data_IF_395029892193
#
_entry.id   IF_395029892193
#
_cell.length_a   1.000
_cell.length_b   1.000
_cell.length_c   1.000
_cell.angle_alpha   90.00
_cell.angle_beta   90.00
_cell.angle_gamma   90.00
#
_symmetry.space_group_name_H-M   'P 1'
#
loop_
_entity.id
_entity.type
_entity.pdbx_description
1 polymer ?
#
# COMPACT_ATOMS: atom_id res chain seq x y z
N UNK A 1 29.99 22.14 15.61
CA UNK A 1 29.75 20.76 15.53
C UNK A 1 29.86 20.52 14.27
N UNK A 2 30.63 19.24 13.58
CA UNK A 2 30.48 18.85 12.20
C UNK A 2 29.09 17.77 12.22
N UNK A 3 28.49 18.50 11.29
CA UNK A 3 27.49 17.65 10.44
C UNK A 3 28.16 16.48 9.93
N UNK A 4 27.83 15.45 10.65
CA UNK A 4 28.57 14.15 9.23
C UNK A 4 27.40 13.78 8.75
N UNK A 5 27.27 14.69 7.73
CA UNK A 5 26.01 14.15 6.48
C UNK A 5 26.61 12.78 5.70
N UNK A 6 25.93 11.27 5.82
CA UNK A 6 26.36 10.79 5.47
C UNK A 6 25.20 10.24 4.10
N UNK A 7 25.90 11.08 2.95
CA UNK A 7 24.96 10.62 1.57
C UNK A 7 25.10 9.02 1.29
N UNK A 8 24.13 8.54 1.85
CA UNK A 8 23.79 7.07 1.69
C UNK A 8 23.95 7.24 -0.09
N UNK A 9 24.20 5.75 -0.67
CA UNK A 9 24.81 5.62 -2.06
C UNK A 9 23.33 6.02 -2.66
N UNK A 10 23.64 7.48 -3.61
CA UNK A 10 22.53 7.54 -4.19
C UNK A 10 21.98 6.98 -5.32
N UNK A 11 20.69 6.16 -5.24
CA UNK A 11 20.45 5.26 -6.23
C UNK A 11 20.37 5.60 -7.29
N UNK A 12 21.56 5.57 -8.58
CA UNK A 12 21.10 6.56 -9.97
C UNK A 12 19.73 6.79 -10.45
N UNK A 13 19.06 5.94 -9.97
CA UNK A 13 17.48 6.49 -10.55
C UNK A 13 16.84 7.60 -9.36
N UNK A 14 17.29 7.54 -8.45
CA UNK A 14 16.44 8.39 -7.35
C UNK A 14 15.93 10.33 -7.94
N UNK A 15 17.09 10.71 -8.92
CA UNK A 15 17.05 11.95 -9.58
C UNK A 15 16.13 11.89 -10.98
N UNK A 16 15.64 11.28 -10.83
CA UNK A 16 14.75 10.67 -12.17
C UNK A 16 12.85 11.63 -11.60
N UNK A 17 12.74 12.92 -12.47
CA UNK A 17 11.27 13.68 -11.42
C UNK A 17 10.20 12.60 -11.83
N UNK A 18 9.51 12.58 -10.97
CA UNK A 18 8.00 11.85 -10.94
C UNK A 18 7.40 13.13 -11.55
N UNK A 19 6.38 13.08 -13.03
CA UNK A 19 5.34 13.33 -13.25
C UNK A 19 4.11 13.06 -14.36
N UNK A 20 3.19 13.47 -13.94
CA UNK A 20 1.33 13.40 -14.05
C UNK A 20 1.45 14.34 -15.30
N UNK A 21 0.55 13.86 -16.44
CA UNK A 21 0.24 14.58 -17.69
C UNK A 21 -0.93 14.26 -18.35
N UNK A 22 -1.57 14.26 -19.53
CA UNK A 22 -2.35 14.38 -20.17
C UNK A 22 -2.77 12.80 -20.23
N UNK A 23 -1.29 11.89 -20.48
CA UNK A 23 -0.93 10.78 -21.23
C UNK A 23 -1.62 9.63 -19.54
N UNK A 24 -1.65 10.33 -18.61
CA UNK A 24 -1.70 9.58 -17.36
C UNK A 24 -3.42 9.74 -16.92
N UNK A 25 -4.21 10.77 -17.73
CA UNK A 25 -5.92 10.90 -17.74
C UNK A 25 -6.37 9.29 -18.06
N UNK A 26 -7.35 8.77 -16.82
CA UNK A 26 -7.89 7.54 -17.60
C UNK A 26 -8.96 8.13 -18.69
N UNK A 27 -9.39 6.84 -19.46
CA UNK A 27 -9.97 7.32 -20.96
C UNK A 27 -11.17 7.42 -20.86
N UNK A 28 -11.74 7.44 -19.11
CA UNK A 28 -13.14 7.61 -18.91
C UNK A 28 -13.69 8.52 -17.89
N UNK A 29 -13.87 9.44 -17.73
CA UNK A 29 -14.01 9.98 -16.84
C UNK A 29 -15.54 9.66 -15.78
N UNK A 30 -15.28 8.78 -14.98
CA UNK A 30 -16.10 8.68 -14.51
C UNK A 30 -16.60 9.78 -13.24
N UNK A 31 -17.79 10.06 -13.29
CA UNK A 31 -18.32 11.14 -12.32
C UNK A 31 -18.20 10.93 -10.64
N UNK A 32 -16.91 9.36 -10.15
CA UNK A 32 -16.34 9.35 -9.37
C UNK A 32 -15.29 9.48 -8.80
N UNK A 33 -15.14 10.79 -9.34
CA UNK A 33 -13.88 11.45 -8.86
C UNK A 33 -13.71 11.12 -7.26
N UNK A 34 -13.91 10.46 -6.20
CA UNK A 34 -13.88 10.32 -5.01
C UNK A 34 -13.86 8.53 -4.50
N UNK A 35 -13.13 8.03 -5.76
CA UNK A 35 -12.80 6.32 -6.04
C UNK A 35 -11.91 6.10 -5.29
N UNK A 36 -11.66 5.40 -4.19
CA UNK A 36 -10.29 5.02 -3.32
C UNK A 36 -9.71 4.40 -4.12
N UNK A 37 -8.26 4.62 -3.68
CA UNK A 37 -6.48 4.07 -4.79
C UNK A 37 -7.02 2.83 -4.84
N UNK A 38 -7.32 1.28 -5.42
CA UNK A 38 -7.17 0.14 -5.21
C UNK A 38 -6.44 -0.11 -5.95
N UNK A 39 -5.06 -1.51 -5.76
CA UNK A 39 -3.98 -1.95 -6.16
C UNK A 39 -3.72 -3.19 -6.48
N UNK A 40 -3.07 -4.26 -6.63
CA UNK A 40 -2.66 -5.52 -6.69
C UNK A 40 -1.37 -5.92 -6.43
N UNK A 41 -0.44 -5.30 -5.70
CA UNK A 41 0.39 -5.40 -5.22
C UNK A 41 0.93 -7.19 -4.95
N UNK A 42 2.37 -7.82 -5.26
CA UNK A 42 2.62 -9.15 -4.64
C UNK A 42 2.89 -9.17 -3.15
N UNK A 43 2.13 -9.79 -2.42
CA UNK A 43 2.63 -9.52 -1.04
C UNK A 43 2.80 -10.91 -0.93
N UNK A 44 4.31 -11.14 0.01
CA UNK A 44 4.62 -12.54 -0.28
C UNK A 44 4.63 -12.95 -1.04
N UNK A 45 4.20 -14.16 -1.79
CA UNK A 45 4.26 -14.71 -2.66
C UNK A 45 3.02 -14.78 -3.43
N UNK A 46 1.70 -14.17 -2.77
CA UNK A 46 0.44 -13.60 -2.89
C UNK A 46 0.41 -12.72 -3.68
N UNK A 47 -0.34 -12.44 -5.29
CA UNK A 47 -1.47 -11.55 -5.42
C UNK A 47 -2.48 -11.30 -4.40
N UNK A 48 -2.16 -9.83 -3.90
CA UNK A 48 -3.48 -9.46 -3.14
C UNK A 48 -3.96 -8.54 -3.97
N UNK A 49 -5.27 -8.48 -4.72
CA UNK A 49 -6.32 -7.72 -5.55
C UNK A 49 -6.92 -6.98 -5.19
N UNK A 50 -6.93 -6.42 -3.77
CA UNK A 50 -7.75 -5.34 -2.99
C UNK A 50 -7.17 -4.81 -1.54
N UNK A 51 -5.90 -4.05 -2.03
CA UNK A 51 -5.21 -3.04 -1.33
C UNK A 51 -5.44 -1.89 -1.76
N UNK A 52 -5.62 -1.76 -0.31
CA UNK A 52 -6.46 0.27 -0.58
C UNK A 52 -5.30 0.72 -0.04
N UNK A 53 -5.11 1.68 -1.03
CA UNK A 53 -3.82 2.35 -0.68
C UNK A 53 -4.09 4.07 0.03
N UNK A 54 -4.07 4.20 0.99
CA UNK A 54 -4.70 5.63 1.52
C UNK A 54 -3.80 6.26 3.11
N UNK A 55 -2.84 7.35 2.23
CA UNK A 55 -1.97 7.82 2.75
C UNK A 55 -2.57 8.74 3.49
N UNK A 56 -3.59 8.91 3.77
CA UNK A 56 -4.47 9.22 5.58
C UNK A 56 -4.11 8.31 6.74
N UNK A 57 -3.99 6.86 6.23
CA UNK A 57 -3.58 6.59 7.13
C UNK A 57 -2.43 6.07 8.16
N UNK A 58 -2.15 5.99 9.33
CA UNK A 58 -0.88 6.32 10.11
C UNK A 58 -0.14 4.40 9.65
N UNK A 59 -1.27 3.37 9.54
CA UNK A 59 -0.91 2.28 9.78
C UNK A 59 -0.71 1.53 8.43
N UNK A 60 -0.15 0.72 8.75
CA UNK A 60 -0.51 -0.70 7.54
C UNK A 60 -1.30 -2.08 8.17
N UNK A 61 -2.25 -2.22 6.85
CA UNK A 61 -2.91 -3.10 8.30
C UNK A 61 -3.53 -4.23 6.97
N UNK A 62 -3.56 -5.38 7.73
CA UNK A 62 -3.63 -7.28 6.92
C UNK A 62 -4.73 -7.41 7.93
N UNK A 63 -5.91 -7.85 6.96
CA UNK A 63 -6.85 -8.94 7.99
C UNK A 63 -6.11 -10.28 8.00
N UNK A 64 -6.93 -10.67 9.49
CA UNK A 64 -6.57 -12.20 9.71
C UNK A 64 -7.15 -12.53 8.63
N UNK A 65 -8.73 -12.47 7.68
CA UNK A 65 -9.31 -13.93 6.89
C UNK A 65 -8.04 -13.69 5.69
N UNK A 66 -7.04 -13.22 4.96
CA UNK A 66 -5.88 -12.65 4.05
C UNK A 66 -4.68 -13.25 4.58
N UNK A 67 -4.36 -13.20 6.01
CA UNK A 67 -3.59 -13.78 6.23
C UNK A 67 -3.37 -15.42 5.93
N UNK A 68 -5.00 -15.93 6.89
CA UNK A 68 -5.39 -17.25 6.63
C UNK A 68 -5.80 -17.80 4.95
N UNK A 69 -5.87 -17.01 4.34
CA UNK A 69 -6.07 -17.35 2.84
C UNK A 69 -4.68 -17.62 2.24
N UNK A 70 -3.82 -16.79 2.64
CA UNK A 70 -1.96 -16.66 2.76
C UNK A 70 -1.22 -18.01 2.99
N UNK A 71 -2.02 -18.64 3.73
CA UNK A 71 -1.72 -20.04 4.92
C UNK A 71 -0.15 -19.48 5.39
N UNK A 72 -0.58 -18.00 6.12
CA UNK A 72 0.39 -18.11 6.50
C UNK A 72 1.08 -18.48 8.24
N UNK A 73 2.55 -18.72 8.38
CA UNK A 73 2.62 -18.96 9.67
C UNK A 73 2.05 -18.74 10.78
N UNK A 74 1.61 -18.28 12.04
CA UNK A 74 1.26 -17.62 12.60
C UNK A 74 2.27 -17.72 13.71
N UNK A 75 3.45 -18.24 13.66
CA UNK A 75 4.78 -18.02 14.45
C UNK A 75 5.39 -16.70 13.82
N UNK A 76 4.98 -16.08 12.58
CA UNK A 76 5.68 -15.07 11.93
C UNK A 76 4.80 -13.47 12.89
N UNK A 77 3.93 -14.04 13.21
CA UNK A 77 3.27 -12.79 13.90
C UNK A 77 3.80 -12.03 15.22
N UNK A 78 4.15 -10.86 15.26
CA UNK A 78 4.84 -10.58 16.49
C UNK A 78 3.76 -10.22 17.47
N UNK A 79 3.82 -9.81 18.77
CA UNK A 79 3.03 -8.48 19.85
C UNK A 79 3.36 -7.32 19.21
N UNK A 80 1.95 -6.64 19.39
CA UNK A 80 2.00 -5.38 19.00
C UNK A 80 0.92 -4.97 19.79
N UNK A 81 1.66 -3.35 20.09
CA UNK A 81 0.93 -2.05 21.04
C UNK A 81 -0.30 -1.71 20.61
N UNK A 82 -0.57 -1.81 19.07
CA UNK A 82 -1.55 -0.93 18.46
C UNK A 82 -2.91 -1.82 19.05
N UNK A 83 -3.63 -0.39 19.17
CA UNK A 83 -5.11 -0.64 19.49
C UNK A 83 -5.83 0.11 18.23
N UNK A 84 -6.95 -0.41 18.15
CA UNK A 84 -7.99 -0.07 16.76
C UNK A 84 -8.89 0.70 17.20
N UNK A 85 -9.20 1.79 17.26
CA UNK A 85 -10.35 2.77 17.64
C UNK A 85 -11.50 2.32 16.51
N UNK A 86 -12.43 1.64 16.97
CA UNK A 86 -13.48 1.87 15.77
C UNK A 86 -14.65 2.87 15.74
N UNK A 87 -15.00 3.94 15.07
CA UNK A 87 -15.20 5.13 15.19
C UNK A 87 -17.20 4.31 15.80
N UNK A 88 -17.45 3.07 15.96
CA UNK A 88 -18.56 2.66 16.91
C UNK A 88 -18.12 2.56 18.33
N UNK A 89 -19.01 2.81 19.22
CA UNK A 89 -18.25 3.46 20.45
C UNK A 89 -18.06 2.17 21.33
N UNK A 90 -18.19 1.31 21.11
CA UNK A 90 -19.24 -0.28 22.17
C UNK A 90 -17.39 -1.15 22.01
N UNK A 91 -16.55 -1.35 21.30
CA UNK A 91 -15.54 -2.32 21.30
C UNK A 91 -14.20 -1.69 20.35
N UNK A 92 -13.49 -1.46 21.97
CA UNK A 92 -12.19 -1.53 21.30
C UNK A 92 -11.50 -2.78 20.51
N UNK A 93 -11.44 -3.22 19.04
CA UNK A 93 -10.86 -4.00 19.00
C UNK A 93 -9.39 -4.29 19.15
N UNK A 94 -8.38 -4.95 19.56
CA UNK A 94 -7.43 -4.91 19.87
C UNK A 94 -6.37 -5.74 18.70
N UNK A 95 -5.43 -5.18 18.06
CA UNK A 95 -4.40 -5.77 17.39
C UNK A 95 -4.29 -7.17 17.55
N UNK A 96 -4.77 -7.91 16.95
CA UNK A 96 -4.00 -9.61 16.87
C UNK A 96 -2.43 -10.09 16.92
N UNK A 97 -1.49 -8.71 16.38
CA UNK A 97 0.09 -8.38 16.75
C UNK A 97 0.36 -7.85 15.30
N UNK A 98 1.45 -7.74 14.56
CA UNK A 98 2.15 -7.15 13.56
C UNK A 98 3.04 -8.16 13.01
N UNK A 99 2.79 -8.12 11.77
CA UNK A 99 4.00 -9.18 10.62
C UNK A 99 4.41 -8.49 9.81
N UNK A 100 5.81 -8.74 8.61
CA UNK A 100 6.48 -7.82 8.44
C UNK A 100 6.14 -8.83 7.06
N UNK A 101 6.29 -8.21 5.88
CA UNK A 101 6.03 -9.21 4.49
C UNK A 101 7.18 -8.11 3.63
N UNK A 102 7.15 -8.73 2.32
CA UNK A 102 7.72 -8.17 1.03
C UNK A 102 6.33 -7.72 0.13
N UNK A 103 6.26 -6.26 -0.09
CA UNK A 103 5.57 -6.03 -1.15
C UNK A 103 6.15 -5.71 -1.78
N UNK A 104 5.56 -5.85 -3.57
CA UNK A 104 6.27 -5.32 -4.77
C UNK A 104 5.62 -5.19 -5.33
N UNK A 105 5.46 -3.67 -5.89
CA UNK A 105 5.40 -3.38 -7.24
C UNK A 105 5.53 -3.21 -8.55
N UNK A 106 5.24 -3.10 -9.35
CA UNK A 106 5.67 -2.94 -10.74
C UNK A 106 5.79 -4.26 -11.68
N UNK A 107 6.20 -4.45 -12.25
CA UNK A 107 6.42 -5.38 -13.23
C UNK A 107 8.11 -6.66 -13.53
N UNK A 108 7.84 -7.39 -13.89
CA UNK A 108 9.23 -8.21 -13.86
C UNK A 108 10.28 -7.35 -14.25
N UNK A 109 10.30 -6.79 -15.69
CA UNK A 109 11.21 -5.88 -16.02
C UNK A 109 11.73 -4.77 -15.44
N UNK A 110 10.69 -4.37 -14.38
CA UNK A 110 11.11 -3.07 -13.32
C UNK A 110 10.20 -2.92 -12.26
N UNK A 111 10.49 -3.16 -10.87
CA UNK A 111 9.89 -3.40 -9.82
C UNK A 111 10.49 -3.07 -8.95
N UNK A 112 9.59 -3.00 -7.92
CA UNK A 112 10.38 -2.53 -6.15
C UNK A 112 9.85 -3.53 -5.43
N UNK A 113 10.34 -4.12 -4.59
CA UNK A 113 10.38 -4.96 -3.38
C UNK A 113 10.84 -4.21 -1.89
N UNK A 114 9.70 -4.04 -0.99
CA UNK A 114 9.87 -3.00 0.29
C UNK A 114 9.32 -3.78 1.37
N UNK A 115 10.35 -4.45 2.60
CA UNK A 115 9.84 -5.11 3.30
C UNK A 115 8.83 -3.54 4.19
N UNK A 116 7.54 -4.20 4.28
CA UNK A 116 6.16 -3.52 4.97
C UNK A 116 5.59 -4.32 6.38
N UNK A 117 5.99 -3.25 7.28
CA UNK A 117 5.11 -4.05 8.64
C UNK A 117 3.76 -3.44 8.54
N UNK A 118 2.73 -5.10 8.86
CA UNK A 118 1.18 -4.42 8.66
C UNK A 118 0.81 -4.75 10.32
N UNK A 119 -0.09 -4.12 10.15
CA UNK A 119 -0.64 -4.79 11.92
C UNK A 119 -2.10 -5.67 11.40
N UNK A 120 -2.16 -6.51 12.25
CA UNK A 120 -3.06 -7.56 11.95
C UNK A 120 -4.29 -7.03 12.70
N UNK A 121 -5.64 -6.72 11.98
CA UNK A 121 -6.87 -6.42 11.97
C UNK A 121 -7.58 -7.87 12.20
N UNK A 122 -8.31 -7.78 13.60
CA UNK A 122 -8.89 -9.11 13.57
C UNK A 122 -10.18 -9.00 13.17
N UNK A 123 -10.77 -8.43 12.69
CA UNK A 123 -12.47 -8.18 12.10
C UNK A 123 -11.67 -8.24 10.60
N UNK A 124 -13.25 -8.34 9.56
CA UNK A 124 -13.47 -8.59 8.28
C UNK A 124 -13.44 -7.11 7.31
N UNK A 125 -13.10 -7.22 6.41
CA UNK A 125 -13.25 -6.37 5.20
C UNK A 125 -12.96 -6.53 3.48
N UNK A 126 -13.96 -5.71 2.83
CA UNK A 126 -14.06 -5.79 1.82
C UNK A 126 -12.07 -5.60 0.98
N UNK A 127 -11.32 -5.38 1.70
CA UNK A 127 -10.02 -5.40 1.26
C UNK A 127 -9.49 -6.59 1.78
N UNK A 128 -8.12 -6.72 1.53
CA UNK A 128 -7.46 -7.63 1.65
C UNK A 128 -6.49 -7.03 2.76
N UNK A 129 -5.73 -5.99 2.50
CA UNK A 129 -4.89 -5.02 2.83
C UNK A 129 -5.36 -3.30 2.94
N UNK A 130 -5.04 -2.62 3.81
CA UNK A 130 -4.76 -1.36 3.86
C UNK A 130 -3.10 -1.20 3.90
N UNK A 131 -2.20 0.00 2.70
CA UNK A 131 -1.33 0.62 3.15
C UNK A 131 -1.58 1.81 3.14
N UNK A 132 -0.75 2.16 4.18
CA UNK A 132 -0.83 3.76 4.68
C UNK A 132 0.46 4.55 4.61
N UNK A 133 0.10 5.34 5.26
CA UNK A 133 1.44 6.80 5.19
C UNK A 133 2.99 5.71 5.10
N UNK A 134 3.08 5.42 5.64
CA UNK A 134 4.23 4.55 5.98
C UNK A 134 5.30 4.03 4.77
N UNK A 135 4.06 3.02 4.35
CA UNK A 135 4.41 2.62 2.83
C UNK A 135 4.63 3.36 2.13
N UNK A 136 3.68 4.63 1.91
CA UNK A 136 3.95 5.59 1.03
C UNK A 136 5.42 6.33 0.79
N UNK A 137 5.85 6.68 2.03
CA UNK A 137 6.95 7.17 2.49
C UNK A 137 8.32 5.94 1.92
N UNK A 138 7.99 4.73 2.32
CA UNK A 138 9.03 3.65 2.10
C UNK A 138 9.76 3.24 0.18
N UNK A 139 7.89 3.31 -0.13
CA UNK A 139 8.59 3.28 -1.51
C UNK A 139 8.36 4.27 -2.52
N UNK A 140 8.48 5.57 -1.57
CA UNK A 140 8.12 7.22 -2.01
C UNK A 140 7.48 7.61 -3.31
N UNK A 141 6.16 6.58 -2.50
CA UNK A 141 5.11 6.51 -4.03
C UNK A 141 4.15 7.93 -3.81
N UNK A 142 3.84 8.41 -5.38
CA UNK A 142 3.07 9.63 -5.64
C UNK A 142 1.59 9.43 -5.84
N UNK A 143 0.57 10.01 -5.06
CA UNK A 143 -0.62 9.23 -5.90
C UNK A 143 -1.16 10.75 -6.32
N UNK A 144 -1.66 10.66 -7.45
CA UNK A 144 -2.52 11.23 -8.06
C UNK A 144 -4.03 10.70 -8.51
N UNK A 145 -4.83 11.08 -7.68
CA UNK A 145 -6.73 10.91 -6.85
C UNK A 145 -7.19 11.01 -8.43
N UNK A 146 -7.15 12.25 -9.36
CA UNK A 146 -7.72 12.45 -10.16
C UNK A 146 -7.66 11.33 -11.26
N UNK A 147 -6.35 11.60 -11.82
CA UNK A 147 -6.17 10.44 -12.64
C UNK A 147 -6.12 8.64 -12.17
N UNK A 148 -6.41 8.48 -10.86
CA UNK A 148 -6.55 7.33 -10.15
C UNK A 148 -5.55 6.42 -10.53
N UNK A 149 -4.18 7.61 -10.21
CA UNK A 149 -2.70 6.21 -9.96
C UNK A 149 -2.22 6.57 -8.95
N UNK A 150 -0.72 5.81 -9.38
CA UNK A 150 0.15 6.05 -8.14
C UNK A 150 2.06 5.71 -9.29
N UNK A 151 2.26 6.54 -8.52
CA UNK A 151 3.90 6.51 -9.51
C UNK A 151 5.15 6.67 -8.38
N UNK A 152 5.63 5.75 -8.55
CA UNK A 152 7.41 5.61 -7.52
C UNK A 152 8.71 5.58 -8.47
N UNK A 153 9.45 6.16 -8.19
CA UNK A 153 10.84 5.50 -9.01
C UNK A 153 11.15 3.55 -9.08
N UNK A 154 11.57 3.53 -9.84
CA UNK A 154 11.98 2.30 -10.04
C UNK A 154 13.02 2.12 -10.94
N UNK A 155 14.01 1.16 -10.91
CA UNK A 155 15.70 0.91 -11.01
C UNK A 155 15.49 0.94 -12.85
N UNK A 156 14.47 0.69 -13.09
CA UNK A 156 14.52 0.96 -15.01
C UNK A 156 13.37 1.89 -15.47
N UNK A 157 13.15 3.13 -14.45
CA UNK A 157 12.32 3.92 -14.97
C UNK A 157 11.07 4.11 -13.55
N UNK A 158 10.10 4.91 -14.22
CA UNK A 158 9.09 5.21 -13.23
C UNK A 158 8.22 4.04 -13.42
N UNK A 159 7.46 3.92 -12.19
CA UNK A 159 6.64 2.42 -12.12
C UNK A 159 5.46 3.28 -12.10
N UNK A 160 4.70 3.15 -13.00
CA UNK A 160 3.33 3.80 -13.34
C UNK A 160 1.80 2.43 -12.54
N UNK A 161 1.11 3.16 -11.81
CA UNK A 161 0.39 1.82 -11.32
C UNK A 161 -1.17 2.53 -11.41
N UNK A 162 -1.72 1.98 -11.92
CA UNK A 162 -3.35 2.35 -12.20
C UNK A 162 -4.45 1.54 -11.53
N UNK A 163 -5.19 2.48 -10.26
CA UNK A 163 -6.37 1.89 -9.77
C UNK A 163 -7.02 0.93 -10.52
N UNK A 164 -7.97 0.14 -9.95
CA UNK A 164 -8.92 -0.75 -11.13
C UNK A 164 -10.33 0.00 -10.42
N UNK A 165 -11.13 0.88 -11.42
CA UNK A 165 -12.49 1.15 -10.37
C UNK A 165 -13.42 0.09 -10.00
N UNK A 166 -13.37 -0.63 -11.09
CA UNK A 166 -14.79 -1.63 -10.65
C UNK A 166 -14.18 -2.36 -9.30
N UNK A 167 -13.34 -2.86 -9.17
CA UNK A 167 -13.06 -3.27 -7.38
C UNK A 167 -13.35 -2.48 -6.85
N UNK A 168 -12.75 -0.88 -6.37
CA UNK A 168 -12.43 0.16 -6.00
C UNK A 168 -14.32 0.11 -5.13
N UNK A 169 -14.90 0.29 -6.83
CA UNK A 169 -16.88 0.15 -6.69
C UNK A 169 -17.35 -0.91 -5.40
N UNK A 170 -16.67 -2.15 -5.94
CA UNK A 170 -17.66 -3.11 -5.09
C UNK A 170 -17.25 -3.18 -4.05
N UNK A 171 -16.59 -2.83 -3.56
CA UNK A 171 -15.76 -2.56 -1.87
C UNK A 171 -16.56 -1.70 -0.92
N UNK A 172 -17.13 -0.69 -1.45
CA UNK A 172 -17.53 0.29 -0.94
C UNK A 172 -19.19 -0.16 -0.94
N UNK A 173 -19.42 -1.00 -1.15
CA UNK A 173 -20.99 -1.48 -1.24
C UNK A 173 -20.79 -2.86 0.20
#
# INVERSE_FOLDING_TARGET
MAEICHIAAINPWSDTAITFNASDEPKFRTARALATLVLSPIVDVFRLTKVLMDGGSGLNLIYEETLQKMEIDWSRIKQSSTTFRRIIPSREARCAGKITLDVVFGTPDNYRSEEITFQVAPFSSGYHALLGREAFTIFQAIPHYGYMKLKMLGPNGIITLASDPDIALRVDK
#
